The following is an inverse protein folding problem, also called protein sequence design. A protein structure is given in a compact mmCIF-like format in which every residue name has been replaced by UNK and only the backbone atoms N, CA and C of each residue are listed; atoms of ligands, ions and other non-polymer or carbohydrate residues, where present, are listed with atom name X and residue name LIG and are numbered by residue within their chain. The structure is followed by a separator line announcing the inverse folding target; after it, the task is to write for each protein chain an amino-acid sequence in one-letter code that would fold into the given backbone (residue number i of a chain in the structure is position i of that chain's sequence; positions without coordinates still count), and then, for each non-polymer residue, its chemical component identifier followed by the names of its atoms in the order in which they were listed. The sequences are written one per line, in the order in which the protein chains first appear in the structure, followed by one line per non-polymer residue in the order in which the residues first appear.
data_IF_632064724106
#
_entry.id   IF_632064724106
#
_cell.length_a   1.000
_cell.length_b   1.000
_cell.length_c   1.000
_cell.angle_alpha   90.00
_cell.angle_beta   90.00
_cell.angle_gamma   90.00
#
_symmetry.space_group_name_H-M   'P 1'
#
loop_
_entity.id
_entity.type
_entity.pdbx_description
1 polymer ?
#
# COMPACT_ATOMS: atom_id res chain seq x y z
N UNK A 1 -61.11 -22.72 -22.01
CA UNK A 1 -61.44 -21.15 -21.10
C UNK A 1 -60.45 -20.97 -20.19
N UNK A 2 -59.11 -20.14 -20.49
CA UNK A 2 -58.27 -19.17 -19.34
C UNK A 2 -59.60 -18.52 -18.29
N UNK A 3 -59.22 -18.25 -17.01
CA UNK A 3 -57.73 -17.38 -17.22
C UNK A 3 -57.61 -17.63 -15.13
N UNK A 4 -56.16 -17.28 -14.92
CA UNK A 4 -55.45 -16.50 -14.41
C UNK A 4 -55.24 -16.68 -12.89
N UNK A 5 -54.20 -16.22 -12.20
CA UNK A 5 -53.00 -15.43 -12.44
C UNK A 5 -51.67 -15.39 -11.64
N UNK A 6 -50.36 -14.94 -12.51
CA UNK A 6 -49.36 -14.05 -11.71
C UNK A 6 -48.74 -15.13 -10.64
N UNK A 7 -47.53 -15.52 -11.25
CA UNK A 7 -45.99 -15.28 -10.44
C UNK A 7 -44.92 -14.25 -11.31
N UNK A 8 -44.78 -12.90 -11.04
CA UNK A 8 -43.86 -12.36 -11.66
C UNK A 8 -42.38 -12.99 -11.69
N UNK A 9 -42.10 -13.21 -12.58
CA UNK A 9 -40.68 -13.43 -12.91
C UNK A 9 -40.22 -11.48 -13.64
N UNK A 10 -39.31 -11.08 -12.77
CA UNK A 10 -38.65 -9.92 -13.44
C UNK A 10 -37.53 -10.23 -13.98
N UNK A 11 -37.30 -10.18 -15.44
CA UNK A 11 -36.30 -10.36 -16.05
C UNK A 11 -36.10 -8.89 -16.56
N UNK A 12 -34.76 -8.56 -16.43
CA UNK A 12 -34.31 -6.92 -16.58
C UNK A 12 -33.22 -7.09 -17.60
N UNK A 13 -33.11 -6.95 -19.28
CA UNK A 13 -32.38 -7.19 -19.76
C UNK A 13 -31.04 -6.29 -20.37
N UNK A 14 -30.04 -7.20 -21.09
CA UNK A 14 -29.04 -6.25 -21.46
C UNK A 14 -29.54 -5.58 -22.53
N UNK A 15 -28.62 -3.62 -22.76
CA UNK A 15 -29.18 -3.32 -24.21
C UNK A 15 -27.52 -3.23 -24.75
N UNK A 16 -27.61 -4.25 -25.60
CA UNK A 16 -26.03 -3.88 -26.59
C UNK A 16 -26.56 -2.98 -27.42
N UNK A 17 -26.15 -1.95 -27.99
CA UNK A 17 -26.09 -0.62 -29.24
C UNK A 17 -24.40 -0.36 -29.26
N UNK A 18 -24.13 -1.44 -30.77
CA UNK A 18 -23.29 -0.97 -31.59
C UNK A 18 -23.79 0.11 -33.05
N UNK A 19 -22.65 0.73 -32.89
CA UNK A 19 -22.28 1.61 -34.22
C UNK A 19 -23.03 2.91 -34.01
N UNK A 20 -22.46 4.24 -34.13
CA UNK A 20 -21.72 4.78 -35.29
C UNK A 20 -20.57 5.82 -35.01
N UNK A 21 -19.39 5.59 -35.93
CA UNK A 21 -18.54 6.55 -36.07
C UNK A 21 -19.22 7.98 -36.63
N UNK A 22 -18.80 9.17 -35.71
CA UNK A 22 -18.58 10.62 -36.18
C UNK A 22 -17.48 10.82 -35.19
N UNK A 23 -16.29 11.29 -36.10
CA UNK A 23 -15.26 12.53 -35.28
C UNK A 23 -16.13 14.29 -35.07
N UNK A 24 -16.23 14.65 -34.01
CA UNK A 24 -15.85 15.81 -33.75
C UNK A 24 -15.77 16.36 -32.50
N UNK A 25 -14.78 17.43 -32.56
CA UNK A 25 -13.80 18.56 -31.71
C UNK A 25 -14.24 18.70 -30.18
N UNK A 26 -13.54 19.04 -29.48
CA UNK A 26 -13.45 19.92 -28.70
C UNK A 26 -14.64 20.92 -28.14
N UNK A 27 -14.93 20.44 -26.95
CA UNK A 27 -15.96 21.88 -26.74
C UNK A 27 -16.35 21.47 -25.14
N UNK A 28 -15.69 22.24 -23.79
CA UNK A 28 -16.13 22.57 -22.29
C UNK A 28 -17.51 22.71 -22.33
N UNK A 29 -18.14 22.36 -21.13
CA UNK A 29 -18.97 23.15 -20.10
C UNK A 29 -19.75 22.33 -19.10
N UNK A 30 -19.34 22.29 -17.80
CA UNK A 30 -20.22 22.92 -16.48
C UNK A 30 -20.63 21.81 -16.04
N UNK A 31 -21.31 21.70 -14.72
CA UNK A 31 -20.62 22.50 -13.36
C UNK A 31 -21.42 21.62 -12.02
N UNK A 32 -20.79 21.50 -11.15
CA UNK A 32 -21.83 21.95 -10.07
C UNK A 32 -20.99 22.70 -8.96
N UNK A 33 -21.75 23.87 -8.79
CA UNK A 33 -20.64 25.07 -7.78
C UNK A 33 -20.94 24.52 -6.32
N UNK A 34 -20.42 25.06 -5.43
CA UNK A 34 -21.17 25.67 -4.01
C UNK A 34 -20.01 27.12 -3.41
N UNK A 35 -20.85 27.59 -3.16
CA UNK A 35 -20.39 29.48 -3.05
C UNK A 35 -19.79 29.37 -1.75
N UNK A 36 -18.71 30.09 -1.24
CA UNK A 36 -18.51 30.94 -0.03
C UNK A 36 -19.17 30.73 1.23
N UNK A 37 -18.33 30.63 2.47
CA UNK A 37 -18.72 31.55 3.30
C UNK A 37 -17.92 32.02 3.89
N UNK A 38 -17.41 33.23 4.33
CA UNK A 38 -15.92 33.62 4.87
C UNK A 38 -16.26 33.52 6.50
N UNK A 39 -15.30 32.58 6.94
CA UNK A 39 -14.74 32.76 8.35
C UNK A 39 -13.85 33.15 9.19
N UNK A 40 -13.57 33.69 10.61
CA UNK A 40 -12.53 34.77 10.67
C UNK A 40 -11.71 33.72 11.25
N UNK A 41 -10.23 34.06 11.46
CA UNK A 41 -9.10 33.76 11.72
C UNK A 41 -8.97 33.68 13.12
N UNK A 42 -8.56 32.88 13.94
CA UNK A 42 -8.68 32.88 15.18
C UNK A 42 -6.87 31.96 15.49
N UNK A 43 -6.01 32.26 15.43
CA UNK A 43 -4.55 31.69 15.94
C UNK A 43 -4.41 31.31 17.04
N UNK A 44 -4.45 30.42 17.01
CA UNK A 44 -4.03 29.36 18.32
C UNK A 44 -2.30 28.66 18.46
N UNK A 45 -1.88 30.09 19.17
CA UNK A 45 -0.33 29.29 19.44
C UNK A 45 -0.12 28.32 19.93
N UNK A 46 1.03 27.11 20.02
CA UNK A 46 1.34 25.96 20.88
C UNK A 46 1.68 25.26 20.29
N UNK A 47 2.19 24.23 20.40
CA UNK A 47 3.60 24.24 20.57
C UNK A 47 4.48 23.30 19.37
N UNK A 48 5.56 23.93 19.09
CA UNK A 48 6.76 23.47 18.17
C UNK A 48 7.07 21.66 18.78
N UNK A 49 6.86 20.68 18.00
CA UNK A 49 8.01 19.76 17.73
C UNK A 49 8.77 20.53 16.80
N UNK A 50 9.85 19.93 17.31
CA UNK A 50 10.96 20.76 15.93
C UNK A 50 11.17 18.77 15.43
N UNK A 51 11.18 18.84 14.23
CA UNK A 51 11.68 17.78 13.32
C UNK A 51 12.73 18.49 12.66
N UNK A 52 13.88 18.07 13.23
CA UNK A 52 15.15 18.21 12.72
C UNK A 52 15.27 17.45 11.37
N UNK A 53 15.27 18.37 10.18
CA UNK A 53 15.91 17.57 9.05
C UNK A 53 16.55 18.00 8.90
N UNK A 54 17.87 17.33 9.22
CA UNK A 54 19.40 17.19 8.75
C UNK A 54 19.20 16.95 6.78
N UNK A 55 19.59 17.94 6.27
CA UNK A 55 19.96 17.77 5.01
C UNK A 55 21.47 17.05 4.59
N UNK A 56 21.12 16.58 3.71
CA UNK A 56 23.00 15.90 3.39
C UNK A 56 22.62 15.05 2.78
N UNK A 57 23.28 14.73 1.55
CA UNK A 57 24.29 15.36 0.74
C UNK A 57 24.36 15.21 -0.52
N UNK A 58 24.60 16.19 -2.09
CA UNK A 58 24.77 16.51 -2.78
C UNK A 58 25.80 14.71 -3.17
N UNK A 59 25.26 14.48 -4.67
CA UNK A 59 25.86 13.44 -5.61
C UNK A 59 27.18 13.38 -4.98
N UNK A 60 27.16 11.75 -5.32
CA UNK A 60 28.52 10.92 -5.79
C UNK A 60 27.96 9.37 -6.04
N UNK A 61 28.65 9.31 -7.73
CA UNK A 61 27.99 8.14 -8.14
C UNK A 61 29.05 6.45 -7.21
N UNK A 62 28.18 5.76 -6.74
CA UNK A 62 28.87 4.33 -6.54
C UNK A 62 29.64 3.68 -7.63
N UNK A 63 30.92 3.98 -7.77
CA UNK A 63 31.96 2.97 -8.77
C UNK A 63 32.49 2.13 -7.47
N UNK A 64 33.21 1.15 -7.86
CA UNK A 64 33.84 -0.43 -7.48
C UNK A 64 33.99 -0.62 -6.05
N UNK A 65 33.36 -1.36 -5.63
CA UNK A 65 33.98 -2.60 -4.74
C UNK A 65 34.48 -1.95 -3.53
N UNK A 66 33.61 -1.88 -2.59
CA UNK A 66 34.62 -2.08 -1.09
C UNK A 66 33.64 -3.37 -0.30
N UNK A 67 33.95 -4.18 -0.03
CA UNK A 67 33.82 -4.67 1.41
C UNK A 67 34.39 -4.08 2.58
N UNK A 68 33.26 -4.42 3.45
CA UNK A 68 33.90 -4.01 4.91
C UNK A 68 32.68 -2.72 5.75
N UNK A 69 31.91 -3.00 6.60
CA UNK A 69 31.91 -2.67 7.94
C UNK A 69 30.86 -1.50 7.78
N UNK A 70 29.91 -1.22 7.86
CA UNK A 70 29.09 0.54 8.04
C UNK A 70 28.59 0.38 9.51
N UNK A 71 28.88 1.26 10.30
CA UNK A 71 28.30 2.08 11.20
C UNK A 71 27.18 3.52 10.75
N UNK A 72 26.40 3.19 10.09
CA UNK A 72 24.83 4.55 9.99
C UNK A 72 24.70 4.66 11.10
N UNK A 73 24.39 5.37 11.83
CA UNK A 73 23.47 5.84 13.11
C UNK A 73 22.18 5.62 12.57
N UNK A 74 21.23 5.05 13.36
CA UNK A 74 19.86 5.45 13.54
C UNK A 74 19.04 5.16 15.37
N UNK A 75 18.91 6.13 15.73
CA UNK A 75 18.68 5.91 17.11
C UNK A 75 17.34 5.37 16.99
N UNK A 76 17.26 3.54 17.44
CA UNK A 76 16.20 2.68 18.08
C UNK A 76 16.59 1.93 18.98
N UNK A 77 15.95 2.66 20.00
CA UNK A 77 16.62 1.64 21.44
C UNK A 77 15.95 0.38 21.56
N UNK A 78 15.80 -0.62 20.49
CA UNK A 78 15.46 -1.60 20.82
C UNK A 78 16.35 -2.50 19.91
N UNK A 79 17.55 -2.15 18.96
CA UNK A 79 18.11 -3.09 18.52
C UNK A 79 19.73 -2.79 19.08
N UNK A 80 19.56 -3.07 20.43
CA UNK A 80 21.77 -3.15 20.93
C UNK A 80 21.71 -4.83 21.03
N UNK A 81 21.63 -5.62 20.28
CA UNK A 81 22.07 -6.90 20.05
C UNK A 81 22.24 -7.25 18.52
N UNK A 82 21.72 -6.16 17.69
CA UNK A 82 22.46 -6.39 15.88
C UNK A 82 23.46 -5.91 16.02
N UNK A 83 24.41 -4.80 17.01
CA UNK A 83 26.11 -4.57 16.34
C UNK A 83 26.64 -5.53 16.91
N UNK A 84 26.83 -7.12 16.77
CA UNK A 84 27.92 -8.06 17.01
C UNK A 84 27.57 -9.36 16.33
N UNK A 85 25.97 -9.15 15.04
CA UNK A 85 25.84 -10.48 14.48
C UNK A 85 27.23 -10.32 12.85
N UNK A 86 27.40 -11.35 13.56
CA UNK A 86 28.56 -11.54 11.96
C UNK A 86 27.61 -12.97 10.84
N UNK A 87 27.26 -12.15 10.11
CA UNK A 87 26.17 -13.29 9.05
C UNK A 87 27.23 -14.13 8.30
N UNK A 88 26.51 -15.51 8.26
CA UNK A 88 26.91 -16.53 7.64
C UNK A 88 26.26 -17.16 6.23
N UNK A 89 26.78 -15.83 5.25
CA UNK A 89 26.08 -15.82 3.98
C UNK A 89 26.42 -16.90 3.23
N UNK A 90 27.14 -17.79 3.70
CA UNK A 90 27.20 -19.44 2.87
C UNK A 90 26.41 -20.22 3.18
N UNK A 91 26.07 -20.25 4.78
CA UNK A 91 25.06 -21.16 5.64
C UNK A 91 23.84 -20.82 5.01
N UNK A 92 23.19 -19.10 5.18
CA UNK A 92 22.14 -18.51 5.12
C UNK A 92 21.30 -17.57 3.91
N UNK A 93 20.32 -17.45 3.42
CA UNK A 93 19.89 -16.94 2.36
C UNK A 93 20.03 -15.03 2.48
N UNK A 94 19.18 -14.94 3.75
CA UNK A 94 19.22 -13.63 4.02
C UNK A 94 19.08 -13.56 5.99
N UNK A 95 19.81 -12.07 6.29
CA UNK A 95 19.44 -12.08 7.68
C UNK A 95 18.04 -12.49 9.07
N UNK A 96 17.05 -12.66 8.15
CA UNK A 96 16.01 -12.60 9.45
C UNK A 96 16.28 -14.88 9.47
N UNK A 97 16.44 -15.86 8.44
CA UNK A 97 16.53 -16.64 8.18
C UNK A 97 17.58 -17.06 9.06
N UNK A 98 18.95 -16.46 9.17
CA UNK A 98 20.02 -16.81 10.32
C UNK A 98 19.56 -16.26 11.80
N UNK A 99 18.77 -15.18 12.38
CA UNK A 99 18.44 -14.71 13.40
C UNK A 99 17.66 -15.47 13.87
N UNK A 100 16.59 -16.31 13.20
CA UNK A 100 15.52 -17.22 13.89
C UNK A 100 15.94 -18.36 14.16
N UNK A 101 16.80 -18.79 12.95
CA UNK A 101 17.63 -20.19 13.02
C UNK A 101 18.25 -20.49 14.76
N UNK A 102 19.11 -19.23 14.98
CA UNK A 102 19.47 -18.82 16.23
C UNK A 102 19.70 -18.60 16.87
N UNK A 103 17.91 -19.04 16.75
CA UNK A 103 16.74 -18.38 18.23
C UNK A 103 17.38 -16.88 18.76
N UNK A 104 17.84 -15.99 17.79
CA UNK A 104 17.96 -14.53 18.56
C UNK A 104 16.88 -13.64 18.00
N UNK A 105 16.23 -12.47 19.05
CA UNK A 105 15.44 -11.64 18.49
C UNK A 105 15.68 -10.71 17.66
N UNK A 106 14.21 -10.36 16.66
CA UNK A 106 14.75 -9.54 15.69
C UNK A 106 13.04 -8.69 15.45
N UNK A 107 12.74 -8.10 15.09
CA UNK A 107 11.95 -6.85 14.57
C UNK A 107 11.79 -7.81 12.99
N UNK A 108 10.58 -8.46 13.21
CA UNK A 108 10.22 -9.27 12.12
C UNK A 108 8.90 -8.27 10.98
N UNK A 109 8.64 -7.23 11.53
CA UNK A 109 8.13 -5.82 10.81
C UNK A 109 9.19 -5.48 10.00
N UNK A 110 11.13 -5.45 9.99
CA UNK A 110 11.63 -4.77 9.32
C UNK A 110 11.99 -5.52 8.18
N UNK A 111 11.12 -5.33 6.94
CA UNK A 111 11.34 -6.34 5.71
C UNK A 111 13.03 -6.17 4.94
N UNK A 112 13.71 -5.20 5.64
CA UNK A 112 15.09 -5.63 5.28
C UNK A 112 16.05 -6.05 5.56
N UNK A 113 15.67 -7.21 6.51
CA UNK A 113 16.25 -8.55 7.33
C UNK A 113 16.08 -9.62 6.09
N UNK A 114 15.35 -9.25 5.42
CA UNK A 114 14.26 -10.62 4.31
C UNK A 114 15.29 -9.80 3.20
N UNK A 115 16.21 -9.04 2.50
CA UNK A 115 16.81 -9.04 1.35
C UNK A 115 17.66 -10.13 1.28
N UNK A 116 18.27 -10.93 0.61
CA UNK A 116 18.96 -11.93 -0.22
C UNK A 116 20.37 -11.15 0.07
N UNK A 117 21.36 -12.08 0.49
CA UNK A 117 22.75 -12.00 1.20
C UNK A 117 23.67 -11.54 -0.53
N UNK A 118 23.29 -12.11 -1.07
CA UNK A 118 23.76 -12.70 -2.76
C UNK A 118 23.27 -11.36 -3.49
N UNK A 119 22.08 -11.22 -3.61
CA UNK A 119 21.44 -9.86 -5.01
C UNK A 119 20.81 -9.22 -4.05
N UNK A 120 21.23 -8.89 -2.80
CA UNK A 120 19.91 -7.87 -2.39
C UNK A 120 18.28 -8.07 -2.75
N UNK A 121 17.70 -8.84 -3.78
CA UNK A 121 16.70 -8.82 -3.70
C UNK A 121 15.75 -9.41 -2.52
N UNK A 122 14.80 -8.66 -2.49
CA UNK A 122 13.49 -8.59 -1.49
C UNK A 122 13.06 -10.23 -1.34
N UNK A 123 13.46 -11.40 -0.50
CA UNK A 123 12.19 -12.56 -0.56
C UNK A 123 11.34 -11.96 0.33
N UNK A 124 10.20 -11.15 -0.23
CA UNK A 124 8.85 -10.90 -0.18
C UNK A 124 7.57 -11.53 1.02
N UNK A 125 7.44 -12.93 -0.35
CA UNK A 125 7.28 -14.28 0.77
C UNK A 125 7.62 -14.67 1.77
N UNK A 126 8.75 -14.63 2.12
CA UNK A 126 9.26 -15.07 3.00
C UNK A 126 9.11 -14.01 4.38
N UNK A 127 9.31 -12.72 4.32
CA UNK A 127 8.25 -11.43 5.13
C UNK A 127 7.32 -12.11 5.16
N UNK A 128 6.24 -11.71 4.16
CA UNK A 128 4.55 -12.14 4.58
C UNK A 128 4.64 -13.44 5.78
N UNK A 129 5.09 -14.24 4.92
CA UNK A 129 5.30 -15.67 5.96
C UNK A 129 5.87 -15.06 7.28
N UNK A 130 6.81 -14.83 7.33
CA UNK A 130 7.29 -14.52 8.85
C UNK A 130 6.65 -13.58 9.89
N UNK A 131 5.42 -12.92 9.09
CA UNK A 131 4.66 -12.08 10.21
C UNK A 131 3.29 -12.70 10.03
N UNK A 132 3.22 -13.77 10.03
CA UNK A 132 1.62 -14.35 9.85
C UNK A 132 1.10 -14.03 8.81
N UNK A 133 1.11 -13.14 7.61
CA UNK A 133 0.55 -12.45 6.97
C UNK A 133 0.53 -13.18 6.00
N UNK A 134 -0.27 -13.00 4.45
CA UNK A 134 -0.12 -13.58 3.58
C UNK A 134 -0.05 -12.18 2.28
N UNK A 135 0.74 -12.68 1.26
CA UNK A 135 0.41 -11.83 0.46
C UNK A 135 -0.41 -12.39 -0.90
N UNK A 136 -1.51 -11.33 -1.76
CA UNK A 136 -1.98 -11.82 -2.82
C UNK A 136 -1.96 -10.82 -3.93
N UNK A 137 -1.38 -11.23 -5.04
CA UNK A 137 -1.14 -10.67 -6.40
C UNK A 137 -2.25 -10.55 -7.02
N UNK A 138 -2.05 -8.61 -7.61
CA UNK A 138 -3.76 -8.15 -8.31
C UNK A 138 -3.25 -7.36 -9.02
N UNK A 139 -4.12 -7.41 -10.37
CA UNK A 139 -3.91 -6.92 -11.55
C UNK A 139 -5.32 -6.08 -11.66
N UNK A 140 -5.17 -4.56 -12.26
CA UNK A 140 -6.24 -3.68 -12.51
C UNK A 140 -6.95 -3.79 -13.63
N UNK A 141 -5.96 -4.34 -14.77
CA UNK A 141 -6.20 -3.95 -16.04
C UNK A 141 -6.81 -5.37 -16.75
N UNK A 142 -7.52 -6.28 -16.34
CA UNK A 142 -8.07 -7.43 -16.57
C UNK A 142 -10.04 -6.80 -16.24
N UNK A 143 -10.21 -6.11 -15.68
CA UNK A 143 -11.59 -6.17 -14.72
C UNK A 143 -12.31 -5.62 -16.15
N UNK A 144 -12.18 -4.68 -16.89
CA UNK A 144 -12.86 -4.47 -18.28
C UNK A 144 -12.96 -6.41 -19.26
N UNK A 145 -11.88 -6.17 -19.08
CA UNK A 145 -12.04 -7.87 -20.07
C UNK A 145 -12.46 -9.15 -19.53
N UNK A 146 -12.34 -9.20 -18.64
CA UNK A 146 -13.30 -10.13 -17.70
C UNK A 146 -13.68 -9.56 -16.73
N UNK A 147 -15.23 -9.24 -16.82
CA UNK A 147 -16.45 -8.64 -16.18
C UNK A 147 -16.45 -9.74 -15.00
N UNK A 148 -16.21 -9.31 -13.97
CA UNK A 148 -17.14 -10.36 -12.58
C UNK A 148 -15.59 -11.02 -12.13
N UNK A 149 -14.49 -11.45 -12.99
CA UNK A 149 -13.47 -11.91 -12.08
C UNK A 149 -12.22 -10.86 -11.89
N UNK A 150 -12.06 -11.05 -10.86
CA UNK A 150 -11.04 -10.22 -10.58
C UNK A 150 -9.42 -11.27 -10.42
N UNK A 151 -8.43 -10.96 -11.17
CA UNK A 151 -7.47 -11.41 -11.27
C UNK A 151 -6.75 -11.45 -10.28
N UNK A 152 -6.40 -12.14 -9.64
CA UNK A 152 -5.15 -12.65 -8.54
C UNK A 152 -3.92 -13.35 -9.14
N UNK A 153 -3.38 -12.36 -9.76
CA UNK A 153 -1.99 -12.66 -10.65
C UNK A 153 -1.63 -11.77 -10.96
N UNK A 154 -0.42 -11.50 -11.21
CA UNK A 154 0.12 -10.30 -12.60
C UNK A 154 -0.36 -10.85 -13.56
N UNK A 155 -0.66 -9.66 -14.33
CA UNK A 155 -0.67 -9.60 -15.59
C UNK A 155 0.21 -8.31 -15.97
N UNK A 156 1.18 -9.42 -17.19
CA UNK A 156 2.38 -8.05 -17.12
C UNK A 156 2.15 -8.20 -19.07
N UNK A 157 0.72 -8.54 -19.62
CA UNK A 157 0.49 -8.60 -20.85
C UNK A 157 0.16 -7.40 -21.71
N UNK A 158 0.32 -5.82 -20.65
CA UNK A 158 -0.40 -4.77 -21.31
C UNK A 158 1.21 -3.92 -21.15
N UNK A 159 2.16 -4.38 -20.90
CA UNK A 159 3.51 -3.57 -20.81
C UNK A 159 3.95 -3.07 -22.23
N UNK A 160 3.27 -3.38 -23.41
CA UNK A 160 3.06 -2.66 -24.00
C UNK A 160 2.36 -1.27 -24.63
N UNK A 161 1.62 -1.21 -23.04
CA UNK A 161 0.54 -0.28 -23.42
C UNK A 161 1.33 1.14 -22.96
N UNK A 162 0.58 2.36 -23.37
CA UNK A 162 1.46 3.36 -23.00
C UNK A 162 1.42 3.97 -21.59
N UNK A 163 0.45 3.73 -20.78
CA UNK A 163 -0.44 3.55 -19.54
C UNK A 163 0.05 2.53 -18.47
N UNK A 164 1.07 1.30 -19.29
CA UNK A 164 1.30 0.26 -18.26
C UNK A 164 2.60 0.56 -17.08
N UNK A 165 2.02 0.70 -16.44
CA UNK A 165 3.38 0.93 -14.97
C UNK A 165 3.87 2.14 -15.64
N UNK A 166 3.29 3.56 -15.48
CA UNK A 166 3.26 5.13 -16.27
C UNK A 166 3.77 6.28 -14.96
N UNK A 167 4.62 7.07 -15.39
CA UNK A 167 4.34 8.72 -14.48
C UNK A 167 2.99 9.41 -15.22
N UNK A 168 2.42 9.89 -13.95
CA UNK A 168 1.63 11.09 -14.71
C UNK A 168 1.50 12.32 -14.02
N UNK A 169 1.03 13.13 -14.36
CA UNK A 169 0.91 14.77 -13.48
C UNK A 169 -0.35 14.71 -13.46
N UNK A 170 -0.33 15.60 -12.23
CA UNK A 170 -2.15 15.78 -11.66
C UNK A 170 -1.67 17.15 -10.78
N UNK A 171 -2.57 17.82 -10.97
CA UNK A 171 -2.54 19.55 -10.94
C UNK A 171 -0.52 19.78 -10.35
N UNK A 172 -0.38 19.90 -11.14
CA UNK A 172 1.29 20.02 -11.16
C UNK A 172 2.03 18.81 -10.26
N UNK A 173 1.84 17.95 -9.53
CA UNK A 173 2.34 16.62 -9.10
C UNK A 173 2.54 15.76 -9.96
N UNK A 174 3.89 15.43 -10.14
CA UNK A 174 4.60 14.10 -10.43
C UNK A 174 4.06 12.70 -9.50
N UNK A 175 3.46 11.46 -9.93
CA UNK A 175 2.99 10.55 -9.84
C UNK A 175 3.42 9.16 -10.61
N UNK A 176 3.26 8.21 -9.69
CA UNK A 176 3.76 6.90 -10.85
C UNK A 176 2.28 6.22 -10.54
N UNK A 177 1.78 5.56 -11.22
CA UNK A 177 0.66 4.30 -10.80
C UNK A 177 1.45 2.76 -11.47
N UNK A 178 0.82 1.83 -10.79
CA UNK A 178 0.90 0.36 -11.04
C UNK A 178 -0.20 -0.34 -11.26
N UNK A 179 -0.93 -1.12 -12.22
CA UNK A 179 -1.88 -1.69 -12.35
C UNK A 179 -1.59 -3.07 -11.62
N UNK A 180 -0.29 -3.73 -11.43
CA UNK A 180 -0.12 -4.57 -10.71
C UNK A 180 0.37 -4.36 -9.17
N UNK A 181 -0.17 -4.88 -8.34
CA UNK A 181 -0.12 -4.35 -6.45
C UNK A 181 -0.10 -5.80 -6.02
N UNK A 182 0.74 -6.04 -4.81
CA UNK A 182 0.56 -6.53 -4.08
C UNK A 182 -0.65 -6.21 -2.62
N UNK A 183 -1.59 -6.85 -2.56
CA UNK A 183 -2.22 -6.97 -1.24
C UNK A 183 -1.71 -7.97 -0.03
N UNK A 184 -0.78 -7.28 0.67
CA UNK A 184 -0.72 -7.73 2.67
C UNK A 184 -1.87 -8.22 2.86
N UNK A 185 -2.25 -9.00 3.02
CA UNK A 185 -3.34 -9.65 4.28
C UNK A 185 -3.56 -10.54 5.28
N UNK A 186 -3.69 -10.03 6.07
CA UNK A 186 -3.81 -10.62 7.61
C UNK A 186 -4.68 -12.03 7.36
N UNK A 187 -3.93 -12.79 8.12
CA UNK A 187 -4.48 -14.46 8.39
C UNK A 187 -5.69 -14.30 8.87
N UNK A 188 -6.72 -14.70 8.28
CA UNK A 188 -7.75 -14.20 9.59
C UNK A 188 -8.40 -15.96 9.46
N UNK A 189 -8.88 -16.34 10.42
CA UNK A 189 -8.74 -17.89 10.63
C UNK A 189 -10.55 -18.03 10.12
N UNK A 190 -11.32 -16.61 9.98
CA UNK A 190 -12.72 -16.77 9.29
C UNK A 190 -12.59 -16.24 7.70
N UNK A 191 -13.15 -17.10 7.03
CA UNK A 191 -13.08 -16.89 5.43
C UNK A 191 -14.15 -15.11 5.18
N UNK A 192 -13.27 -14.15 6.07
CA UNK A 192 -13.72 -12.79 5.35
C UNK A 192 -13.27 -12.90 3.73
N UNK A 193 -14.84 -12.27 3.46
CA UNK A 193 -14.91 -11.98 1.78
C UNK A 193 -13.71 -10.74 1.35
N UNK A 194 -13.84 -9.97 2.16
CA UNK A 194 -12.80 -8.82 2.27
C UNK A 194 -11.77 -9.26 4.13
N UNK A 195 -10.65 -9.29 3.75
CA UNK A 195 -9.66 -9.47 4.65
C UNK A 195 -9.22 -8.18 4.94
N UNK A 196 -8.88 -7.85 6.50
CA UNK A 196 -7.92 -6.89 6.48
C UNK A 196 -6.35 -6.97 5.65
N UNK A 197 -5.95 -5.65 4.93
CA UNK A 197 -5.58 -5.51 4.29
C UNK A 197 -4.42 -4.24 3.68
N UNK A 198 -3.81 -4.45 3.30
CA UNK A 198 -2.54 -2.90 2.78
C UNK A 198 -2.14 -3.31 1.40
N UNK A 199 -2.28 -2.39 0.39
CA UNK A 199 -1.71 -2.23 -0.72
C UNK A 199 -0.32 -1.37 -0.99
N UNK A 200 0.38 -1.99 -1.88
CA UNK A 200 1.79 -1.35 -2.56
C UNK A 200 1.91 -2.23 -4.04
N UNK A 201 2.04 -0.94 -4.62
CA UNK A 201 1.95 -0.78 -6.23
C UNK A 201 3.17 -1.81 -6.38
N UNK A 202 4.11 -2.74 -7.15
CA UNK A 202 4.66 -3.47 -8.12
C UNK A 202 5.17 -3.29 -9.14
N UNK A 203 5.99 -2.76 -9.75
CA UNK A 203 6.43 -1.85 -11.15
C UNK A 203 7.24 -2.72 -11.66
N UNK A 204 7.74 -3.05 -12.96
CA UNK A 204 8.53 -3.23 -13.74
C UNK A 204 9.32 -2.76 -14.07
N UNK A 205 9.49 -1.36 -13.89
CA UNK A 205 10.64 -0.23 -14.06
C UNK A 205 11.19 0.47 -12.57
N UNK A 206 12.05 0.56 -12.25
CA UNK A 206 12.70 1.13 -10.46
C UNK A 206 12.41 2.38 -10.78
N UNK A 207 12.12 3.14 -11.82
CA UNK A 207 12.47 4.08 -12.23
C UNK A 207 10.55 5.14 -11.63
N UNK A 208 9.72 4.08 -11.56
CA UNK A 208 8.16 4.08 -11.45
C UNK A 208 8.18 3.92 -9.77
N UNK A 209 8.92 4.00 -9.14
CA UNK A 209 8.76 3.27 -7.64
C UNK A 209 8.81 4.25 -6.57
N UNK A 210 7.35 5.71 -7.02
CA UNK A 210 7.66 6.68 -6.47
C UNK A 210 7.00 6.23 -4.91
N UNK A 211 6.89 6.89 -4.00
CA UNK A 211 5.92 7.17 -2.33
C UNK A 211 4.99 7.08 -2.79
N UNK A 212 3.63 6.31 -2.04
CA UNK A 212 2.35 6.35 -2.02
C UNK A 212 2.04 5.82 -0.52
N UNK A 213 1.28 6.68 0.13
CA UNK A 213 0.99 6.48 1.55
C UNK A 213 -0.62 5.01 1.15
N UNK A 214 -0.22 4.28 2.40
CA UNK A 214 -0.88 3.07 2.35
C UNK A 214 -2.47 3.29 2.41
N UNK A 215 -3.22 2.66 1.87
CA UNK A 215 -4.48 1.86 2.08
C UNK A 215 -5.10 1.12 3.05
N UNK A 216 -5.12 1.34 3.98
CA UNK A 216 -5.89 0.10 5.02
C UNK A 216 -7.29 -0.39 4.69
N UNK A 217 -7.84 -1.10 3.75
CA UNK A 217 -8.88 -1.39 3.76
C UNK A 217 -9.54 -2.81 4.77
N UNK A 218 -10.38 -2.06 5.97
CA UNK A 218 -10.93 -2.88 7.24
C UNK A 218 -12.98 -3.34 7.31
N UNK A 219 -12.89 -5.00 6.38
CA UNK A 219 -14.11 -5.04 6.70
C UNK A 219 -15.21 -4.67 8.03
N UNK A 220 -16.24 -4.78 7.50
CA UNK A 220 -17.29 -4.15 8.37
C UNK A 220 -17.58 -5.29 9.25
N UNK A 221 -17.81 -5.05 10.66
CA UNK A 221 -17.33 -5.53 11.77
C UNK A 221 -18.50 -5.51 12.95
N UNK A 222 -18.78 -6.58 13.47
CA UNK A 222 -19.44 -6.56 14.99
C UNK A 222 -18.63 -6.26 16.26
N UNK A 223 -19.45 -5.82 17.11
CA UNK A 223 -19.13 -5.86 18.54
C UNK A 223 -20.03 -6.97 19.45
N UNK A 224 -19.32 -7.46 20.53
CA UNK A 224 -19.94 -8.20 21.43
C UNK A 224 -21.32 -7.80 21.87
N UNK A 225 -21.13 -6.98 22.17
CA UNK A 225 -23.02 -5.74 22.48
C UNK A 225 -23.42 -5.73 21.41
N UNK A 226 -22.92 -6.02 20.09
CA UNK A 226 -23.80 -5.74 18.99
C UNK A 226 -24.03 -4.32 18.25
N UNK A 227 -23.29 -3.44 18.57
CA UNK A 227 -22.46 -2.57 18.05
C UNK A 227 -21.73 -2.60 16.50
N UNK A 228 -21.90 -2.31 15.97
CA UNK A 228 -21.23 -2.42 14.42
C UNK A 228 -20.66 -1.12 13.43
N UNK A 229 -19.23 -1.72 13.11
CA UNK A 229 -18.75 -0.83 12.38
C UNK A 229 -18.95 -1.39 10.49
N UNK A 230 -19.05 0.02 9.45
CA UNK A 230 -19.39 -0.94 8.16
C UNK A 230 -17.81 -0.89 7.55
N UNK A 231 -17.75 -1.76 6.32
CA UNK A 231 -16.41 -1.56 5.69
C UNK A 231 -15.78 0.08 5.59
N UNK A 232 -14.42 -0.17 5.35
CA UNK A 232 -13.66 1.27 5.23
C UNK A 232 -12.66 1.35 4.58
N UNK A 233 -12.23 1.89 4.53
CA UNK A 233 -10.53 2.25 4.13
C UNK A 233 -10.20 3.31 4.47
N UNK A 234 -8.98 3.28 5.29
CA UNK A 234 -8.38 4.45 6.00
C UNK A 234 -7.00 4.68 5.05
N UNK A 235 -6.72 5.82 5.19
CA UNK A 235 -5.30 6.42 4.81
C UNK A 235 -5.51 8.07 5.43
N UNK A 236 -4.28 8.25 5.06
CA UNK A 236 -3.40 9.53 6.43
C UNK A 236 -3.75 10.63 5.08
N UNK A 237 -4.58 11.81 5.76
CA UNK A 237 -5.21 12.62 5.02
C UNK A 237 -4.23 13.03 4.09
N UNK A 238 -2.92 13.44 4.43
CA UNK A 238 -2.24 13.87 3.42
C UNK A 238 -2.03 13.38 2.00
N UNK A 239 -2.17 11.89 2.41
CA UNK A 239 -1.68 10.91 1.22
C UNK A 239 -2.80 10.73 0.15
N UNK A 240 -4.19 10.93 1.15
CA UNK A 240 -5.69 10.90 0.40
C UNK A 240 -5.75 12.38 -0.18
N UNK A 241 -5.27 13.00 0.22
CA UNK A 241 -5.18 15.25 -0.92
C UNK A 241 -4.52 14.73 -1.90
N UNK A 242 -3.17 14.41 -1.56
CA UNK A 242 -1.91 14.00 -3.10
C UNK A 242 -2.77 12.52 -3.64
N UNK A 243 -2.96 11.81 -3.57
CA UNK A 243 -4.10 10.93 -4.55
C UNK A 243 -4.79 11.61 -5.19
N UNK A 244 -5.74 12.69 -4.66
CA UNK A 244 -6.71 13.42 -5.43
C UNK A 244 -6.03 14.77 -6.22
N UNK A 245 -4.80 14.65 -6.46
CA UNK A 245 -4.00 15.91 -6.55
C UNK A 245 -4.12 17.43 -6.21
N UNK A 246 -4.11 16.88 -4.52
CA UNK A 246 -4.31 18.30 -3.66
C UNK A 246 -3.09 17.86 -2.79
N UNK A 247 -2.21 19.02 -2.56
CA UNK A 247 -1.61 19.05 -1.51
C UNK A 247 -2.05 19.71 -0.13
N UNK A 248 -1.30 19.26 1.02
CA UNK A 248 -1.96 19.88 2.15
C UNK A 248 -0.80 21.05 2.81
N UNK A 249 -0.68 21.84 2.77
CA UNK A 249 0.02 23.31 3.50
C UNK A 249 1.64 23.00 2.82
N UNK A 250 1.57 22.61 1.42
CA UNK A 250 2.95 22.50 0.43
C UNK A 250 2.65 22.67 -1.05
N UNK A 251 3.37 23.15 -1.93
CA UNK A 251 3.18 23.51 -3.50
C UNK A 251 3.20 22.37 -3.95
N UNK A 252 2.88 22.00 -5.23
CA UNK A 252 3.72 20.74 -5.65
C UNK A 252 5.13 21.06 -5.94
N UNK A 253 5.47 21.96 -5.96
CA UNK A 253 7.44 21.67 -6.41
C UNK A 253 7.30 21.28 -4.81
N UNK A 254 7.56 21.69 -4.17
CA UNK A 254 7.80 20.77 -2.73
C UNK A 254 7.36 19.54 -2.48
N UNK A 255 6.04 18.90 -3.05
CA UNK A 255 5.92 17.94 -2.93
C UNK A 255 6.96 16.94 -3.93
N UNK A 256 6.83 17.37 -5.16
CA UNK A 256 7.98 16.99 -6.33
C UNK A 256 9.06 16.34 -5.62
N UNK A 257 9.87 17.17 -5.35
CA UNK A 257 10.62 17.47 -4.40
C UNK A 257 11.00 16.17 -3.85
N UNK A 258 10.07 16.28 -2.97
CA UNK A 258 10.45 14.96 -1.81
C UNK A 258 9.85 13.49 -2.34
N UNK A 259 8.68 13.61 -3.40
CA UNK A 259 7.58 12.38 -3.67
C UNK A 259 7.57 12.40 -5.03
N UNK A 260 7.68 13.02 -5.69
CA UNK A 260 7.58 13.24 -7.63
C UNK A 260 8.97 12.74 -8.10
N UNK A 261 8.79 11.44 -7.74
CA UNK A 261 10.42 10.67 -8.54
C UNK A 261 10.59 9.06 -7.67
N UNK A 262 11.29 8.20 -7.86
CA UNK A 262 11.49 6.94 -7.18
C UNK A 262 11.91 7.09 -6.39
N UNK A 263 11.82 6.07 -4.71
CA UNK A 263 12.24 6.62 -3.85
C UNK A 263 12.69 5.15 -3.82
N UNK A 264 14.22 4.75 -3.27
CA UNK A 264 14.65 3.30 -2.55
C UNK A 264 14.06 2.01 -3.57
N UNK A 265 14.30 2.19 -4.76
CA UNK A 265 13.32 0.60 -5.69
C UNK A 265 14.07 -0.28 -5.23
N UNK A 266 13.40 -1.14 -4.71
CA UNK A 266 13.39 -2.91 -4.22
C UNK A 266 13.28 -3.48 -4.90
N UNK A 267 14.11 -4.59 -5.58
CA UNK A 267 13.89 -5.60 -6.85
C UNK A 267 13.62 -6.80 -6.00
N UNK A 268 12.68 -7.19 -6.42
CA UNK A 268 12.27 -8.71 -5.63
C UNK A 268 12.54 -10.16 -6.03
N UNK A 269 12.74 -11.25 -5.33
CA UNK A 269 13.03 -11.78 -5.77
C UNK A 269 11.83 -13.13 -6.02
N UNK A 270 11.01 -13.17 -7.18
CA UNK A 270 9.86 -13.60 -7.66
C UNK A 270 10.08 -14.81 -8.72
N UNK A 271 10.76 -16.01 -8.53
CA UNK A 271 11.20 -16.62 -9.63
C UNK A 271 9.80 -17.32 -10.31
N UNK A 272 8.84 -17.21 -9.87
CA UNK A 272 7.75 -17.57 -10.80
C UNK A 272 7.01 -16.98 -11.65
N UNK A 273 7.92 -15.31 -12.11
CA UNK A 273 7.69 -14.65 -12.74
C UNK A 273 8.88 -14.50 -13.43
N UNK A 274 9.37 -14.78 -14.56
CA UNK A 274 10.13 -14.47 -15.95
C UNK A 274 10.62 -12.94 -15.85
N UNK A 275 10.28 -12.31 -14.84
CA UNK A 275 10.46 -10.46 -15.14
C UNK A 275 10.91 -10.06 -14.10
N UNK A 276 11.73 -8.87 -14.11
CA UNK A 276 12.14 -8.28 -12.82
C UNK A 276 10.90 -7.17 -12.91
N UNK A 277 10.76 -7.18 -11.18
CA UNK A 277 9.87 -6.47 -10.24
C UNK A 277 10.35 -5.82 -9.07
N UNK A 278 9.58 -4.34 -8.81
CA UNK A 278 10.22 -3.33 -8.20
C UNK A 278 8.82 -3.43 -7.39
N UNK A 279 9.45 -2.76 -6.20
CA UNK A 279 8.35 -1.98 -4.93
C UNK A 279 9.25 -1.27 -4.34
N UNK A 280 8.62 0.45 -4.40
CA UNK A 280 9.19 1.05 -3.17
C UNK A 280 9.51 0.88 -1.89
N UNK A 281 10.68 0.86 -1.68
CA UNK A 281 10.97 0.52 0.12
C UNK A 281 10.73 1.58 0.82
N UNK A 282 9.94 2.96 0.39
CA UNK A 282 9.34 3.89 1.05
C UNK A 282 7.70 3.20 0.82
N UNK A 283 7.25 2.64 0.32
CA UNK A 283 6.15 1.86 0.54
C UNK A 283 6.11 0.84 1.28
N UNK A 284 6.95 0.31 1.13
CA UNK A 284 7.00 -0.79 1.95
C UNK A 284 7.37 -0.36 3.54
N UNK A 285 8.73 0.69 3.73
CA UNK A 285 8.65 1.65 5.72
C UNK A 285 7.09 1.89 5.70
N UNK A 286 6.09 2.14 4.81
CA UNK A 286 4.99 3.26 5.51
C UNK A 286 3.56 2.31 5.34
N UNK A 287 3.80 0.38 4.90
CA UNK A 287 2.82 -0.44 5.21
C UNK A 287 3.57 -1.26 6.66
N UNK A 288 5.02 -0.94 7.12
CA UNK A 288 5.24 -1.72 8.38
C UNK A 288 4.92 -0.70 9.25
N UNK A 289 4.83 0.37 9.25
CA UNK A 289 3.87 1.32 10.64
C UNK A 289 2.75 1.20 10.88
N UNK A 290 2.06 0.20 10.01
CA UNK A 290 0.55 -0.25 10.27
C UNK A 290 0.65 -1.39 10.93
N UNK A 291 1.85 -2.30 9.89
CA UNK A 291 1.30 -3.82 10.59
C UNK A 291 1.25 -4.13 11.92
N UNK A 292 2.43 -3.94 12.91
CA UNK A 292 2.17 -3.94 14.49
C UNK A 292 1.12 -3.23 14.86
N UNK A 293 0.51 -2.27 14.40
CA UNK A 293 -0.90 -1.34 15.15
C UNK A 293 -1.87 -2.52 14.82
N UNK A 294 -1.90 -3.08 13.42
CA UNK A 294 -3.13 -4.16 13.20
C UNK A 294 -2.62 -5.19 14.18
N UNK A 295 -1.52 -5.99 13.81
CA UNK A 295 -1.38 -6.98 14.78
C UNK A 295 -1.76 -7.01 15.86
N UNK A 296 -1.76 -5.79 16.71
CA UNK A 296 -2.01 -5.21 18.79
C UNK A 296 -3.25 -5.94 18.80
N UNK A 297 -4.02 -5.53 17.87
CA UNK A 297 -5.30 -5.93 18.36
C UNK A 297 -5.89 -7.28 18.54
N UNK A 298 -5.37 -8.03 18.02
CA UNK A 298 -5.95 -9.01 17.62
C UNK A 298 -5.27 -10.19 18.88
N UNK A 299 -5.92 -10.37 19.57
CA UNK A 299 -5.34 -11.40 20.98
C UNK A 299 -5.27 -12.40 20.94
N UNK A 300 -5.74 -13.18 20.50
CA UNK A 300 -5.76 -14.97 19.55
C UNK A 300 -5.83 -14.88 18.01
N UNK A 301 -6.01 -16.16 18.34
CA UNK A 301 -6.75 -16.87 16.53
C UNK A 301 -8.16 -17.07 16.50
N UNK A 302 -8.82 -17.04 17.53
CA UNK A 302 -10.31 -17.48 17.50
C UNK A 302 -11.09 -17.14 16.81
N UNK A 303 -11.67 -17.25 15.74
CA UNK A 303 -12.62 -17.15 14.80
C UNK A 303 -13.68 -16.38 15.30
N UNK A 304 -13.90 -16.79 16.57
CA UNK A 304 -15.51 -16.03 17.22
C UNK A 304 -15.18 -14.62 17.70
N UNK A 305 -14.00 -14.27 17.42
CA UNK A 305 -13.60 -12.66 18.33
C UNK A 305 -12.72 -11.92 17.29
N UNK A 306 -12.78 -12.53 16.03
CA UNK A 306 -12.31 -11.81 14.84
C UNK A 306 -13.57 -10.55 15.00
N UNK A 307 -14.30 -10.85 14.72
CA UNK A 307 -15.63 -9.72 13.89
C UNK A 307 -14.92 -8.24 15.28
N UNK A 308 -15.21 -9.09 16.56
CA UNK A 308 -14.50 -7.86 18.06
C UNK A 308 -13.37 -7.20 17.61
N UNK A 309 -12.70 -7.50 17.25
CA UNK A 309 -11.12 -7.61 16.88
C UNK A 309 -11.07 -6.36 15.61
N UNK A 310 -11.82 -6.97 14.89
CA UNK A 310 -11.80 -5.98 13.44
C UNK A 310 -12.79 -4.65 14.21
N UNK A 311 -14.13 -4.70 14.86
CA UNK A 311 -14.42 -3.81 15.29
C UNK A 311 -13.97 -2.72 16.25
N UNK A 312 -12.31 -3.50 17.24
CA UNK A 312 -11.72 -2.53 17.68
C UNK A 312 -10.45 -1.85 16.71
N UNK A 313 -10.16 -2.75 15.52
CA UNK A 313 -9.24 -2.26 14.71
C UNK A 313 -9.88 -0.72 14.13
N UNK A 314 -11.39 -0.53 13.97
CA UNK A 314 -11.85 0.67 13.48
C UNK A 314 -11.54 2.08 14.40
N UNK A 315 -11.79 1.13 15.42
CA UNK A 315 -11.33 2.77 16.38
C UNK A 315 -9.98 3.23 16.40
N UNK A 316 -9.17 2.21 16.46
CA UNK A 316 -8.06 2.39 16.80
C UNK A 316 -7.60 2.98 15.06
N UNK A 317 -7.77 2.49 14.20
CA UNK A 317 -7.12 3.45 13.20
C UNK A 317 -7.87 4.57 13.20
N UNK A 318 -9.22 5.11 13.36
CA UNK A 318 -9.47 6.53 13.72
C UNK A 318 -9.03 7.38 14.75
N UNK A 319 -8.39 6.53 15.80
CA UNK A 319 -7.70 7.52 16.87
C UNK A 319 -6.38 7.77 15.99
N UNK A 320 -5.57 7.46 15.35
CA UNK A 320 -4.51 7.70 14.54
C UNK A 320 -4.26 9.38 14.31
N UNK A 321 -3.34 10.17 15.02
CA UNK A 321 -2.89 11.48 14.10
C UNK A 321 -3.35 11.72 12.21
N UNK A 322 -3.50 12.51 11.89
CA UNK A 322 -4.24 12.72 10.81
C UNK A 322 -5.01 11.42 9.86
N UNK A 323 -4.94 10.52 10.19
CA UNK A 323 -5.57 8.90 10.15
C UNK A 323 -7.46 9.49 8.87
N UNK A 324 -7.87 8.88 7.56
CA UNK A 324 -9.06 9.69 7.28
C UNK A 324 -9.32 8.45 7.05
N UNK A 325 -10.91 8.17 7.67
CA UNK A 325 -11.64 7.31 6.99
C UNK A 325 -12.73 7.62 6.02
N UNK A 326 -12.34 6.77 4.83
CA UNK A 326 -13.58 7.10 3.77
C UNK A 326 -13.80 5.40 3.08
N UNK A 327 -15.45 5.71 2.08
CA UNK A 327 -16.06 4.63 1.99
C UNK A 327 -16.08 4.79 0.52
#
# INVERSE_FOLDING_TARGET
MQPDSDIQRETYGYYSGLARVVHLERGDIMKKTFLVTMLAVVAFATNVFATEAEAGVLGLKPSANQSVTQPSGNNNAANTDVQSVTYDTVKYQYPAQQLKTEGKNFDKYNWRLFQRFDTGELMVQAWADGLGWRIREYADNTYERTPGERTYAFDLREEVLPYYDCEYTMNGMRMSSSENKFFFMRNDSGDMDIPVRMRVGVHVKPENCYPRGTQIVVPGAMNHNGSGEPFAVYQELYWYNASNGQTTNETAEDYNAKYGHAVEPVKLYYPSVNRALYVSGWCLDDVTKYMPIIDSVYLDNNPENNSHYTYLLHYKLRSLPGMKQFT
#
